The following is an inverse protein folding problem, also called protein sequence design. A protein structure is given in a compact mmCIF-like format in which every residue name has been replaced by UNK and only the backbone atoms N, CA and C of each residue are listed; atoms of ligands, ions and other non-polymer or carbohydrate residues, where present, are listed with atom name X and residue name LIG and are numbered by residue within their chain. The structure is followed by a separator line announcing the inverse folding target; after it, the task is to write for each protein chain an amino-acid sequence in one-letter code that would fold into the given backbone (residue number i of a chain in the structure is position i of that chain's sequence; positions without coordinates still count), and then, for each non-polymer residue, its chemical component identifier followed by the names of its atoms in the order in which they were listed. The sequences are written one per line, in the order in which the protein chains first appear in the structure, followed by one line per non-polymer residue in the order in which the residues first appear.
data_IF_437549155514
#
_entry.id   IF_437549155514
#
_cell.length_a   1.000
_cell.length_b   1.000
_cell.length_c   1.000
_cell.angle_alpha   90.00
_cell.angle_beta   90.00
_cell.angle_gamma   90.00
#
_symmetry.space_group_name_H-M   'P 1'
#
loop_
_entity.id
_entity.type
_entity.pdbx_description
1 polymer ?
#
# COMPACT_ATOMS: atom_id res chain seq x y z
N UNK A 1 2.33 -9.75 19.45
CA UNK A 1 0.82 -9.41 19.96
C UNK A 1 0.60 -9.22 21.91
N UNK A 2 1.85 -9.85 22.24
CA UNK A 2 1.29 -10.31 23.88
C UNK A 2 2.76 -8.78 24.67
N UNK A 3 3.30 -8.50 23.91
CA UNK A 3 4.42 -7.26 24.96
C UNK A 3 4.04 -5.99 24.14
N UNK A 4 2.63 -5.39 24.92
CA UNK A 4 2.85 -4.18 25.69
C UNK A 4 3.56 -2.69 24.77
N UNK A 5 3.50 -2.74 23.61
CA UNK A 5 3.36 -1.63 22.77
C UNK A 5 2.52 -1.65 21.69
N UNK A 6 1.56 -0.50 22.19
CA UNK A 6 0.44 -0.32 20.44
C UNK A 6 1.26 0.32 19.49
N UNK A 7 1.78 -0.32 18.49
CA UNK A 7 2.40 -0.01 17.05
C UNK A 7 0.93 0.65 16.79
N UNK A 8 0.42 1.67 16.36
CA UNK A 8 0.00 2.42 15.33
C UNK A 8 -1.03 1.41 14.39
N UNK A 9 0.00 0.87 13.75
CA UNK A 9 -0.21 0.30 12.36
C UNK A 9 0.67 -1.04 12.89
N UNK A 10 0.14 -2.02 12.13
CA UNK A 10 0.93 -3.45 12.20
C UNK A 10 2.02 -3.97 10.95
N UNK A 11 2.14 -2.99 10.24
CA UNK A 11 2.70 -2.94 8.93
C UNK A 11 4.23 -2.26 9.89
N UNK A 12 4.15 -1.67 10.91
CA UNK A 12 5.86 -1.11 12.11
C UNK A 12 5.98 -2.37 13.18
N UNK A 13 5.16 -3.08 12.99
CA UNK A 13 5.59 -4.57 14.01
C UNK A 13 6.75 -5.14 13.31
N UNK A 14 7.92 -5.68 14.20
CA UNK A 14 9.19 -6.22 13.79
C UNK A 14 8.72 -7.67 12.85
N UNK A 15 8.06 -8.45 13.19
CA UNK A 15 7.64 -9.50 13.13
C UNK A 15 6.84 -9.54 11.11
N UNK A 16 6.22 -8.21 11.38
CA UNK A 16 5.38 -8.20 10.32
C UNK A 16 6.43 -7.52 9.08
N UNK A 17 7.31 -6.93 9.48
CA UNK A 17 8.33 -6.32 8.24
C UNK A 17 9.31 -7.19 7.63
N UNK A 18 9.45 -8.73 8.36
CA UNK A 18 9.98 -9.61 8.08
C UNK A 18 9.40 -10.63 6.65
N UNK A 19 8.11 -10.63 7.68
CA UNK A 19 6.92 -11.20 6.61
C UNK A 19 6.75 -10.55 5.16
N UNK A 20 6.95 -9.05 4.95
CA UNK A 20 6.33 -8.05 4.20
C UNK A 20 7.63 -8.17 3.62
N UNK A 21 8.55 -8.04 3.74
CA UNK A 21 10.25 -7.77 3.05
C UNK A 21 10.31 -9.78 1.76
N UNK A 22 9.59 -10.54 2.66
CA UNK A 22 9.59 -11.81 1.83
C UNK A 22 8.59 -11.76 0.91
N UNK A 23 7.08 -11.12 1.40
CA UNK A 23 5.84 -11.90 0.56
C UNK A 23 5.87 -10.55 -0.55
N UNK A 24 6.30 -9.41 -0.79
CA UNK A 24 5.94 -7.98 -1.39
C UNK A 24 6.32 -7.96 -2.48
N UNK A 25 7.87 -8.86 -2.74
CA UNK A 25 7.90 -9.49 -4.32
C UNK A 25 7.04 -10.33 -5.49
N UNK A 26 6.61 -11.18 -4.92
CA UNK A 26 5.90 -12.25 -5.01
C UNK A 26 4.16 -11.31 -5.06
N UNK A 27 3.63 -10.80 -4.51
CA UNK A 27 2.30 -9.96 -4.90
C UNK A 27 2.47 -8.87 -5.67
N UNK A 28 3.59 -8.39 -5.70
CA UNK A 28 3.88 -7.60 -7.34
C UNK A 28 3.83 -8.44 -8.29
N UNK A 29 4.70 -9.39 -8.21
CA UNK A 29 4.35 -10.51 -9.84
C UNK A 29 3.12 -11.16 -10.01
N UNK A 30 2.39 -11.39 -8.91
CA UNK A 30 0.96 -12.25 -9.31
C UNK A 30 0.43 -10.93 -9.61
N UNK A 31 -0.11 -9.45 -9.15
CA UNK A 31 -0.54 -8.43 -9.24
C UNK A 31 -0.40 -7.88 -11.03
N UNK A 32 0.93 -7.74 -11.49
CA UNK A 32 1.42 -7.52 -12.38
C UNK A 32 0.97 -8.61 -13.99
N UNK A 33 1.07 -10.28 -14.00
CA UNK A 33 0.65 -10.92 -14.57
C UNK A 33 -0.67 -11.51 -14.29
N UNK A 34 -1.89 -11.13 -13.49
CA UNK A 34 -3.08 -10.97 -13.30
C UNK A 34 -3.67 -9.93 -13.97
N UNK A 35 -2.84 -8.93 -14.13
CA UNK A 35 -3.29 -7.45 -14.76
C UNK A 35 -2.81 -7.84 -16.19
N UNK A 36 -1.72 -8.96 -17.07
CA UNK A 36 -1.80 -8.65 -18.10
C UNK A 36 -2.26 -9.88 -18.82
N UNK A 37 -2.88 -10.98 -17.98
CA UNK A 37 -3.65 -12.07 -18.04
C UNK A 37 -5.46 -11.74 -18.48
N UNK A 38 -5.66 -10.42 -18.28
CA UNK A 38 -7.03 -9.87 -18.30
C UNK A 38 -7.99 -10.59 -16.63
N UNK A 39 -6.92 -11.57 -15.34
CA UNK A 39 -7.91 -11.93 -14.51
C UNK A 39 -7.88 -11.12 -13.51
N UNK A 40 -9.01 -11.04 -12.92
CA UNK A 40 -9.65 -10.04 -11.60
C UNK A 40 -9.06 -10.29 -10.30
N UNK A 41 -8.19 -9.24 -9.62
CA UNK A 41 -7.32 -9.58 -8.41
C UNK A 41 -7.40 -8.76 -7.69
N UNK A 42 -8.87 -7.92 -7.48
CA UNK A 42 -9.48 -6.76 -6.55
C UNK A 42 -8.30 -6.64 -5.10
N UNK A 43 -8.69 -7.67 -4.45
CA UNK A 43 -7.68 -7.84 -2.84
C UNK A 43 -6.31 -7.51 -2.94
N UNK A 44 -5.68 -8.15 -4.00
CA UNK A 44 -4.36 -8.41 -4.31
C UNK A 44 -4.07 -6.68 -4.69
N UNK A 45 -4.77 -6.41 -5.77
CA UNK A 45 -3.78 -4.91 -6.30
C UNK A 45 -4.40 -3.74 -5.14
N UNK A 46 -5.53 -4.17 -4.60
CA UNK A 46 -5.79 -3.20 -3.63
C UNK A 46 -4.97 -2.95 -2.03
N UNK A 47 -4.52 -4.33 -1.60
CA UNK A 47 -3.63 -4.69 -0.81
C UNK A 47 -1.70 -4.51 -0.69
N UNK A 48 -1.25 -4.72 -2.43
CA UNK A 48 -0.03 -3.62 -3.19
C UNK A 48 0.01 -2.27 -3.17
N UNK A 49 -1.44 -1.49 -3.29
CA UNK A 49 -1.66 -0.07 -4.02
C UNK A 49 -1.53 0.48 -1.93
N UNK A 50 -2.01 -0.12 -1.15
CA UNK A 50 -2.46 0.50 0.21
C UNK A 50 -0.89 0.20 0.68
N UNK A 51 -0.29 -0.79 0.62
CA UNK A 51 1.13 -1.08 1.08
C UNK A 51 2.33 0.24 0.41
N UNK A 52 1.91 0.30 -1.11
CA UNK A 52 2.79 1.51 -1.73
C UNK A 52 3.19 2.48 -0.96
N UNK A 53 0.93 3.15 -0.97
CA UNK A 53 0.94 4.50 -0.69
C UNK A 53 1.61 4.52 0.92
N UNK A 54 1.12 3.75 1.58
CA UNK A 54 1.77 3.56 3.13
C UNK A 54 3.12 3.78 3.25
N UNK A 55 4.26 3.32 2.90
CA UNK A 55 5.61 3.76 2.63
C UNK A 55 6.39 5.10 1.45
N UNK A 56 5.29 5.05 1.00
CA UNK A 56 5.62 6.47 0.53
C UNK A 56 5.42 7.62 1.20
N UNK A 57 7.14 8.63 1.22
CA UNK A 57 6.84 9.56 2.46
C UNK A 57 6.29 11.01 1.37
N UNK A 58 6.14 11.12 -0.03
CA UNK A 58 5.24 12.42 -0.47
C UNK A 58 4.29 11.15 -1.74
N UNK A 59 2.95 11.73 -1.23
CA UNK A 59 2.18 10.99 -2.30
C UNK A 59 1.63 12.45 -3.39
N UNK A 60 0.79 12.29 -4.11
CA UNK A 60 0.58 12.49 -4.96
C UNK A 60 -0.92 13.50 -4.64
N UNK A 61 -1.45 14.08 -3.31
CA UNK A 61 -2.38 14.59 -3.03
C UNK A 61 -2.16 15.85 -3.17
N UNK A 62 -0.78 16.17 -3.54
CA UNK A 62 -0.68 18.05 -3.41
C UNK A 62 -1.15 18.56 -5.04
N UNK A 63 -1.72 17.18 -5.78
CA UNK A 63 -2.38 17.97 -7.09
C UNK A 63 -3.47 18.01 -6.93
N UNK A 64 -4.05 16.85 -6.17
CA UNK A 64 -5.42 17.19 -5.37
C UNK A 64 -5.69 18.45 -5.00
N UNK A 65 -5.46 19.03 -3.83
CA UNK A 65 -5.31 19.65 -3.35
C UNK A 65 -5.38 21.41 -4.42
N UNK A 66 -4.39 21.27 -5.17
CA UNK A 66 -4.12 22.17 -6.16
C UNK A 66 -5.47 22.52 -7.08
N UNK A 67 -6.36 21.12 -7.24
CA UNK A 67 -7.65 21.08 -7.89
C UNK A 67 -8.46 21.78 -7.09
N UNK A 68 -8.61 21.25 -5.81
CA UNK A 68 -9.64 22.14 -5.09
C UNK A 68 -9.22 23.76 -4.93
N UNK A 69 -8.28 23.73 -4.68
CA UNK A 69 -7.90 25.42 -4.62
C UNK A 69 -8.23 26.45 -6.00
N UNK A 70 -8.06 25.65 -6.85
CA UNK A 70 -8.82 26.57 -8.44
C UNK A 70 -9.97 26.03 -8.91
N UNK A 71 -11.25 25.30 -8.08
CA UNK A 71 -12.02 25.03 -8.79
C UNK A 71 -13.37 25.28 -7.63
N UNK A 72 -12.68 25.62 -6.12
CA UNK A 72 -13.78 25.74 -5.31
C UNK A 72 -13.38 27.19 -4.30
N UNK A 73 -12.98 28.27 -4.81
CA UNK A 73 -13.17 29.73 -4.65
C UNK A 73 -14.34 30.36 -4.96
#
# INVERSE_FOLDING_TARGET
FSSGGASTNLLMAPAFISLMQEAHPSLRRIVARASEAGTPVPALSSALAYFDSYRQGRGTSNLIQAQRDFFGA
#
